data_IF_643407296797
#
_entry.id   IF_643407296797
#
_cell.length_a   1.000
_cell.length_b   1.000
_cell.length_c   1.000
_cell.angle_alpha   90.00
_cell.angle_beta   90.00
_cell.angle_gamma   90.00
#
_symmetry.space_group_name_H-M   'P 1'
#
loop_
_entity.id
_entity.type
_entity.pdbx_description
1 polymer ?
#
# COMPACT_ATOMS: atom_id res chain seq x y z
N UNK A 1 3.37 -9.95 -14.79
CA UNK A 1 4.21 -10.82 -13.70
C UNK A 1 6.12 -10.48 -13.99
N UNK A 2 6.10 -10.01 -13.22
CA UNK A 2 7.92 -9.84 -13.37
C UNK A 2 8.62 -10.80 -12.29
N UNK A 3 9.18 -11.58 -12.53
CA UNK A 3 10.05 -13.11 -12.48
C UNK A 3 11.19 -13.09 -11.64
N UNK A 4 11.71 -11.61 -12.57
CA UNK A 4 13.23 -10.69 -12.28
C UNK A 4 13.21 -9.28 -12.61
N UNK A 5 12.98 -9.04 -11.44
CA UNK A 5 13.39 -7.23 -11.50
C UNK A 5 14.61 -6.89 -11.66
N UNK A 6 15.45 -7.42 -11.10
CA UNK A 6 16.82 -7.00 -11.36
C UNK A 6 17.19 -6.68 -13.16
N UNK A 7 16.38 -7.36 -13.65
CA UNK A 7 16.74 -6.54 -15.42
C UNK A 7 15.81 -5.92 -16.14
N UNK A 8 14.53 -5.24 -14.82
CA UNK A 8 13.33 -4.27 -15.66
C UNK A 8 13.66 -3.00 -14.88
N UNK A 9 13.85 -3.49 -13.53
CA UNK A 9 13.91 -2.08 -12.70
C UNK A 9 14.72 -1.29 -13.16
N UNK A 10 14.27 -0.18 -13.18
CA UNK A 10 15.53 1.11 -12.82
C UNK A 10 16.38 1.28 -11.80
N UNK A 11 15.80 1.38 -10.62
CA UNK A 11 16.31 1.32 -9.30
C UNK A 11 17.02 -0.25 -9.17
N UNK A 12 18.62 -0.38 -8.97
CA UNK A 12 19.27 -1.59 -8.59
C UNK A 12 19.85 -1.71 -6.98
N UNK A 13 19.34 -0.58 -6.61
CA UNK A 13 19.92 -0.49 -4.77
C UNK A 13 19.86 -1.77 -3.87
N UNK A 14 21.11 -1.65 -3.09
CA UNK A 14 20.60 -3.04 -2.35
C UNK A 14 19.37 -3.12 -1.43
N UNK A 15 18.65 -3.34 -0.79
CA UNK A 15 17.90 -3.27 0.24
C UNK A 15 19.02 -3.49 1.43
N UNK A 16 18.43 -2.45 2.11
CA UNK A 16 19.69 -1.53 3.01
C UNK A 16 18.46 -2.42 4.81
N UNK A 17 19.46 -3.52 5.17
CA UNK A 17 18.67 -4.08 6.05
C UNK A 17 19.21 -3.25 7.68
N UNK A 18 18.24 -3.06 8.37
CA UNK A 18 18.49 -2.33 9.62
C UNK A 18 19.41 -2.71 10.66
N UNK A 19 19.82 -2.40 11.20
CA UNK A 19 20.55 -2.42 12.41
C UNK A 19 20.01 -3.40 13.77
N UNK A 20 18.77 -3.67 13.75
CA UNK A 20 17.96 -3.70 14.45
C UNK A 20 16.62 -3.97 14.03
N UNK A 21 15.95 -4.84 14.62
CA UNK A 21 14.46 -4.96 14.43
C UNK A 21 13.51 -3.92 15.23
N UNK A 22 13.54 -2.93 16.04
CA UNK A 22 12.94 -2.59 17.02
C UNK A 22 11.92 -1.67 16.04
N UNK A 23 10.89 -1.76 16.21
CA UNK A 23 10.04 -0.68 15.29
C UNK A 23 8.80 0.01 16.01
N UNK A 24 7.96 0.72 15.33
CA UNK A 24 7.35 1.33 16.42
C UNK A 24 6.06 1.71 14.51
N UNK A 25 4.79 2.09 14.99
CA UNK A 25 3.76 2.75 14.50
C UNK A 25 3.92 4.41 14.92
N UNK A 26 4.17 4.89 14.17
CA UNK A 26 4.94 6.17 15.12
C UNK A 26 3.46 7.46 14.75
N UNK A 27 2.92 8.01 15.68
CA UNK A 27 2.34 9.10 15.28
C UNK A 27 3.13 10.28 15.45
N UNK A 28 3.62 11.18 14.49
CA UNK A 28 3.80 12.10 13.98
C UNK A 28 4.17 13.42 15.17
N UNK A 29 3.85 13.21 16.02
CA UNK A 29 3.99 14.61 17.39
C UNK A 29 4.35 13.80 18.33
N UNK A 30 5.06 12.24 17.66
CA UNK A 30 6.03 11.66 18.99
C UNK A 30 7.42 10.63 18.46
N UNK A 31 7.83 11.50 17.56
CA UNK A 31 8.85 11.36 17.11
C UNK A 31 10.17 11.35 17.86
N UNK A 32 10.13 12.51 18.65
CA UNK A 32 11.25 12.38 19.50
C UNK A 32 11.15 11.13 20.51
N UNK A 33 10.12 10.74 21.04
CA UNK A 33 9.94 9.14 21.54
C UNK A 33 10.38 8.30 21.05
N UNK A 34 10.30 8.18 19.58
CA UNK A 34 10.91 7.07 19.12
C UNK A 34 12.24 7.17 18.46
N UNK A 35 12.95 8.44 18.03
CA UNK A 35 14.66 8.56 18.44
C UNK A 35 14.73 8.37 19.56
N UNK A 36 14.29 8.64 20.49
CA UNK A 36 15.31 8.14 21.99
C UNK A 36 15.34 6.98 22.62
N UNK A 37 14.16 6.11 21.74
CA UNK A 37 14.11 4.62 22.19
C UNK A 37 14.65 4.26 21.17
N UNK A 38 15.36 4.73 20.02
CA UNK A 38 16.31 3.74 19.15
C UNK A 38 15.79 3.38 18.23
N UNK A 39 14.84 3.58 17.31
CA UNK A 39 13.50 2.64 16.95
C UNK A 39 14.76 2.78 15.35
N UNK A 40 14.65 1.70 14.41
CA UNK A 40 15.37 1.18 13.21
C UNK A 40 14.27 1.34 12.09
N UNK A 41 12.92 0.91 12.42
CA UNK A 41 11.98 0.93 11.60
C UNK A 41 10.47 1.28 12.12
N UNK A 42 9.85 2.15 11.01
CA UNK A 42 8.32 2.81 11.33
C UNK A 42 7.84 1.86 10.45
N UNK A 43 6.43 1.63 10.74
CA UNK A 43 5.27 1.76 9.93
C UNK A 43 4.36 3.03 9.22
N UNK A 44 4.36 3.50 8.26
CA UNK A 44 3.78 4.26 7.86
C UNK A 44 2.03 3.97 7.12
N UNK A 45 0.74 4.84 7.50
CA UNK A 45 -0.23 4.65 6.77
C UNK A 45 -0.02 5.14 5.34
N UNK A 46 -0.53 4.76 4.15
CA UNK A 46 -0.64 5.82 3.18
C UNK A 46 -2.18 5.53 2.71
N UNK A 47 -2.85 6.57 2.68
CA UNK A 47 -4.45 7.23 2.50
C UNK A 47 -4.47 7.28 0.95
N UNK A 48 -4.91 6.12 0.42
CA UNK A 48 -4.29 5.67 -1.29
C UNK A 48 -5.39 7.08 -2.36
N UNK A 49 -6.45 7.22 -1.53
CA UNK A 49 -7.99 7.77 -2.21
C UNK A 49 -7.25 9.25 -2.38
N UNK A 50 -6.37 10.17 -1.16
CA UNK A 50 -5.89 11.10 -1.12
C UNK A 50 -5.03 11.45 -2.29
N UNK A 51 -4.37 10.47 -2.54
CA UNK A 51 -3.03 11.01 -3.88
C UNK A 51 -3.86 11.85 -4.90
N UNK A 52 -5.16 11.26 -5.20
CA UNK A 52 -5.22 12.59 -6.06
C UNK A 52 -5.81 13.34 -5.75
N UNK A 53 -5.99 14.37 -6.72
CA UNK A 53 -6.56 16.58 -6.98
C UNK A 53 -5.50 17.02 -7.83
N UNK A 54 -4.82 17.63 -7.43
CA UNK A 54 -4.45 18.85 -7.96
C UNK A 54 -2.69 19.72 -7.91
N UNK A 55 -1.84 20.10 -8.62
CA UNK A 55 -0.49 20.57 -8.47
C UNK A 55 0.32 19.92 -8.44
N UNK A 56 0.24 18.27 -9.28
CA UNK A 56 1.33 17.86 -9.64
C UNK A 56 0.90 17.11 -10.64
N UNK A 57 1.12 17.15 -11.72
CA UNK A 57 0.75 16.22 -13.33
C UNK A 57 1.56 15.07 -13.24
N UNK A 58 0.93 13.69 -13.79
CA UNK A 58 1.95 12.70 -13.44
C UNK A 58 1.25 11.73 -14.83
N UNK A 59 2.21 11.76 -16.12
CA UNK A 59 1.84 11.15 -17.43
C UNK A 59 1.91 9.46 -16.98
N UNK A 60 1.69 8.72 -17.16
CA UNK A 60 1.27 7.48 -16.87
C UNK A 60 0.49 6.33 -18.16
N UNK A 61 0.61 5.97 -18.97
CA UNK A 61 0.20 4.83 -20.06
C UNK A 61 -0.41 5.86 -20.90
N UNK A 62 -0.18 6.89 -21.49
CA UNK A 62 -0.33 7.72 -22.33
C UNK A 62 -1.59 8.66 -21.78
N UNK A 63 -1.78 8.76 -20.64
CA UNK A 63 -2.73 9.53 -20.38
C UNK A 63 -1.68 10.54 -18.76
N UNK A 64 -2.61 11.61 -18.71
CA UNK A 64 -2.10 12.43 -17.26
C UNK A 64 -3.31 12.21 -16.22
N UNK A 65 -2.19 12.00 -14.99
CA UNK A 65 -3.22 11.93 -13.98
C UNK A 65 -2.79 13.12 -12.85
N UNK A 66 -3.72 13.64 -12.14
CA UNK A 66 -3.23 14.81 -11.23
C UNK A 66 -3.29 14.57 -9.77
N UNK A 67 -2.54 14.63 -9.05
CA UNK A 67 -2.10 14.30 -8.18
C UNK A 67 -1.81 15.70 -6.84
N UNK A 68 -2.37 15.20 -5.82
CA UNK A 68 -2.94 16.07 -4.49
C UNK A 68 -1.38 16.89 -4.34
N UNK A 69 -0.97 17.86 -4.58
CA UNK A 69 0.51 18.12 -4.25
C UNK A 69 0.80 18.61 -2.62
N UNK A 70 -0.71 18.97 -1.64
CA UNK A 70 -0.19 18.95 -0.30
C UNK A 70 -0.46 17.89 -0.14
N UNK A 71 -0.89 16.74 0.05
CA UNK A 71 -0.63 15.66 0.67
C UNK A 71 0.69 14.63 0.28
N UNK A 72 0.69 14.95 -1.37
CA UNK A 72 2.71 14.29 -0.88
C UNK A 72 3.42 15.19 -0.61
N UNK A 73 3.55 16.15 -0.67
CA UNK A 73 4.53 16.76 0.35
C UNK A 73 4.54 16.65 1.71
N UNK A 74 3.55 16.33 2.22
CA UNK A 74 3.21 15.77 3.60
C UNK A 74 3.97 14.38 3.89
N UNK A 75 3.63 13.69 2.92
CA UNK A 75 4.40 12.22 2.85
C UNK A 75 5.99 12.36 2.86
N UNK A 76 5.79 13.44 1.87
CA UNK A 76 7.68 13.36 1.66
C UNK A 76 8.50 13.65 3.18
N UNK A 77 7.79 15.00 3.33
CA UNK A 77 8.10 15.58 4.59
C UNK A 77 8.37 14.53 5.93
N UNK A 78 7.25 13.52 5.99
CA UNK A 78 7.31 12.74 7.19
C UNK A 78 8.42 11.24 6.84
N UNK A 79 8.63 11.00 5.62
CA UNK A 79 9.04 9.91 5.29
C UNK A 79 10.54 10.38 5.28
N UNK A 80 11.10 11.23 4.60
CA UNK A 80 12.15 11.68 4.85
C UNK A 80 12.63 12.11 6.38
N UNK A 81 12.15 12.43 6.88
CA UNK A 81 12.53 12.46 8.36
C UNK A 81 12.79 11.38 8.98
N UNK A 82 11.98 10.45 8.64
CA UNK A 82 12.55 8.78 9.13
C UNK A 82 13.91 8.43 8.62
N UNK A 83 13.82 8.61 6.98
CA UNK A 83 15.01 8.29 6.44
C UNK A 83 16.56 8.82 6.82
N UNK A 84 16.15 10.21 6.81
CA UNK A 84 17.31 11.00 7.42
C UNK A 84 17.93 10.81 8.77
N UNK A 85 17.04 9.61 9.62
CA UNK A 85 17.69 9.61 10.33
C UNK A 85 18.19 7.60 10.67
N UNK A 86 18.23 7.47 9.73
CA UNK A 86 18.73 6.22 9.35
C UNK A 86 17.44 5.13 9.46
N UNK A 87 16.10 4.77 9.59
CA UNK A 87 15.02 4.68 9.74
C UNK A 87 14.51 3.97 8.83
N UNK A 88 14.34 2.41 8.27
CA UNK A 88 13.55 1.88 7.49
C UNK A 88 12.33 2.44 7.73
N UNK A 89 12.07 2.37 6.55
CA UNK A 89 9.90 2.91 6.58
C UNK A 89 9.36 1.52 5.53
N UNK A 90 8.57 1.70 6.33
CA UNK A 90 7.33 0.51 5.85
C UNK A 90 5.93 1.09 5.35
N UNK A 91 5.59 1.29 4.12
CA UNK A 91 4.59 1.61 3.93
C UNK A 91 3.59 0.93 3.78
N UNK A 92 1.91 0.86 4.45
CA UNK A 92 0.84 0.50 4.39
C UNK A 92 -0.18 1.06 3.63
N UNK A 93 -0.09 0.22 2.55
CA UNK A 93 -1.33 1.65 1.46
C UNK A 93 -2.53 1.22 1.35
N UNK A 94 -3.41 1.43 2.17
CA UNK A 94 -4.60 1.33 2.53
C UNK A 94 -5.92 2.27 1.71
N UNK A 95 -6.71 1.68 0.91
CA UNK A 95 -7.82 2.56 -0.23
C UNK A 95 -8.85 2.74 1.00
N UNK A 96 -8.58 4.21 1.23
CA UNK A 96 -9.93 4.60 2.31
C UNK A 96 -11.28 5.03 1.14
N UNK A 97 -12.78 5.51 1.71
CA UNK A 97 -13.55 6.03 0.71
C UNK A 97 -12.97 7.37 0.19
N UNK A 98 -13.37 8.25 -0.65
CA UNK A 98 -13.40 9.25 -1.40
C UNK A 98 -14.33 9.17 -2.07
N UNK A 99 -15.85 10.64 -1.81
CA UNK A 99 -16.99 10.37 -1.97
C UNK A 99 -16.44 11.37 -3.80
N UNK A 100 -15.41 11.61 -3.94
CA UNK A 100 -14.73 12.47 -5.12
C UNK A 100 -14.30 11.19 -6.02
N UNK A 101 -13.56 10.08 -5.47
CA UNK A 101 -13.08 9.49 -6.25
C UNK A 101 -14.04 7.83 -6.02
N UNK A 102 -15.06 7.57 -5.89
CA UNK A 102 -15.70 6.34 -5.86
C UNK A 102 -15.45 5.18 -6.77
N UNK A 103 -14.80 5.47 -7.88
CA UNK A 103 -13.83 4.54 -9.20
C UNK A 103 -12.98 4.07 -8.35
N UNK A 104 -12.21 4.30 -7.33
CA UNK A 104 -11.57 3.12 -6.57
C UNK A 104 -11.29 2.35 -5.61
N UNK A 105 -13.31 2.21 -5.29
CA UNK A 105 -13.14 1.01 -4.92
C UNK A 105 -13.80 0.28 -5.56
N UNK A 106 -13.60 -1.54 -5.34
CA UNK A 106 -14.20 -2.59 -5.91
C UNK A 106 -15.85 -2.25 -6.15
N UNK A 107 -15.97 -2.35 -7.81
CA UNK A 107 -17.20 -1.92 -8.34
C UNK A 107 -18.07 -2.80 -7.73
N UNK A 108 -19.39 -1.86 -7.31
CA UNK A 108 -20.64 -2.49 -6.57
C UNK A 108 -20.79 -2.59 -5.40
N UNK A 109 -19.39 -2.16 -4.56
CA UNK A 109 -19.40 -1.75 -3.30
C UNK A 109 -19.94 -0.76 -2.49
N UNK A 110 -20.88 -0.20 -1.40
CA UNK A 110 -21.22 0.78 -0.96
C UNK A 110 -20.28 1.11 0.12
N UNK A 111 -20.55 2.23 0.60
CA UNK A 111 -19.94 2.85 1.59
C UNK A 111 -20.44 2.38 2.57
N UNK A 112 -20.17 1.81 4.05
CA UNK A 112 -20.66 1.27 4.98
C UNK A 112 -19.62 1.66 6.17
N UNK A 113 -20.12 1.48 7.77
CA UNK A 113 -19.75 2.08 8.73
C UNK A 113 -19.24 0.72 9.00
N UNK A 114 -19.06 -0.44 8.64
CA UNK A 114 -18.56 -1.43 9.41
C UNK A 114 -17.28 -1.69 8.57
N UNK A 115 -16.66 -0.69 7.83
CA UNK A 115 -15.65 -0.91 6.80
C UNK A 115 -14.30 0.29 7.13
N UNK A 116 -13.57 0.40 7.73
CA UNK A 116 -12.54 0.89 7.45
C UNK A 116 -11.90 1.74 6.40
N UNK A 117 -11.46 0.61 5.68
CA UNK A 117 -10.97 0.39 4.14
C UNK A 117 -11.13 -1.10 3.09
N UNK A 118 -11.22 0.03 2.17
CA UNK A 118 -12.08 -0.75 0.78
C UNK A 118 -10.89 -1.85 -0.01
N UNK A 119 -11.26 -2.61 -0.30
CA UNK A 119 -10.94 -3.46 -1.81
C UNK A 119 -10.79 -1.96 -2.81
N UNK A 120 -9.42 -2.70 -3.57
CA UNK A 120 -8.87 -1.64 -4.59
C UNK A 120 -9.77 -2.04 -6.25
N UNK A 121 -10.18 -0.81 -6.72
CA UNK A 121 -11.06 -1.53 -7.93
C UNK A 121 -10.35 -1.89 -9.05
N UNK A 122 -10.22 -3.40 -9.27
CA UNK A 122 -9.09 -3.38 -10.45
C UNK A 122 -9.99 -4.47 -11.70
N UNK A 123 -11.21 -3.98 -11.35
CA UNK A 123 -12.37 -5.00 -12.19
C UNK A 123 -12.83 -3.58 -13.25
N UNK A 124 -13.36 -2.77 -13.33
CA UNK A 124 -13.61 -1.46 -14.21
C UNK A 124 -12.16 -0.79 -14.57
N UNK A 125 -12.52 -0.60 -16.00
CA UNK A 125 -11.22 -0.47 -16.54
C UNK A 125 -10.84 1.01 -16.26
N UNK A 126 -11.73 1.76 -16.05
CA UNK A 126 -11.81 3.52 -15.27
C UNK A 126 -11.29 3.41 -14.27
N UNK A 127 -10.98 2.29 -12.54
CA UNK A 127 -10.79 1.95 -11.89
C UNK A 127 -9.39 1.66 -11.67
N UNK A 128 -9.54 0.28 -12.65
CA UNK A 128 -7.90 -0.26 -12.71
C UNK A 128 -6.81 0.43 -13.72
N UNK A 129 -7.41 1.34 -14.36
CA UNK A 129 -5.93 2.71 -14.90
C UNK A 129 -5.68 3.30 -14.06
N UNK A 130 -6.94 4.03 -12.84
CA UNK A 130 -6.43 4.89 -12.02
C UNK A 130 -5.75 4.49 -11.00
N UNK A 131 -6.04 3.39 -10.58
CA UNK A 131 -5.54 2.29 -9.47
C UNK A 131 -4.00 2.18 -9.88
N UNK A 132 -3.86 1.73 -11.16
CA UNK A 132 -2.33 1.58 -11.64
C UNK A 132 -1.60 2.83 -11.74
N UNK A 133 -2.11 3.76 -11.64
CA UNK A 133 -1.64 4.79 -12.11
C UNK A 133 -1.10 5.65 -10.49
N UNK A 134 -1.91 5.67 -9.67
CA UNK A 134 -0.82 6.00 -8.53
C UNK A 134 -0.48 4.69 -7.70
N UNK A 135 -0.93 3.45 -8.61
CA UNK A 135 0.38 2.66 -7.63
C UNK A 135 1.79 2.89 -8.45
N UNK A 136 2.27 3.35 -9.51
CA UNK A 136 2.96 3.86 -10.37
C UNK A 136 3.38 4.70 -9.67
N UNK A 137 2.80 6.40 -9.33
CA UNK A 137 3.48 7.66 -9.07
C UNK A 137 4.06 6.95 -7.50
N UNK A 138 3.87 6.42 -6.88
CA UNK A 138 4.11 5.57 -5.72
C UNK A 138 5.31 5.33 -5.69
N UNK A 139 5.10 3.87 -6.56
CA UNK A 139 6.57 3.12 -7.10
C UNK A 139 7.80 4.28 -7.39
N UNK A 140 7.21 5.25 -8.56
CA UNK A 140 8.72 6.19 -8.99
C UNK A 140 8.88 7.03 -8.20
N UNK A 141 7.94 7.58 -7.36
CA UNK A 141 8.09 8.75 -6.08
C UNK A 141 8.92 7.60 -5.13
N UNK A 142 8.67 6.65 -4.30
CA UNK A 142 9.69 6.24 -2.64
C UNK A 142 10.40 4.57 -3.57
N UNK A 143 10.23 4.73 -4.51
CA UNK A 143 10.95 3.37 -4.91
C UNK A 143 11.94 3.39 -6.11
N UNK A 144 11.93 4.77 -6.96
CA UNK A 144 12.57 5.10 -8.13
C UNK A 144 14.20 5.38 -7.32
N UNK A 145 15.07 5.59 -8.60
CA UNK A 145 16.38 5.97 -8.56
C UNK A 145 16.47 7.43 -8.62
N UNK A 146 15.56 8.08 -9.17
CA UNK A 146 15.84 9.64 -9.79
C UNK A 146 15.42 10.14 -8.01
N UNK A 147 15.80 9.47 -6.75
CA UNK A 147 15.25 10.97 -5.88
C UNK A 147 16.03 12.26 -5.63
N UNK A 148 15.22 12.54 -6.02
CA UNK A 148 15.59 13.98 -5.35
C UNK A 148 15.54 13.89 -4.00
N UNK A 149 17.01 14.69 -3.08
CA UNK A 149 17.23 13.99 -2.14
C UNK A 149 16.13 14.74 -0.66
N UNK A 150 14.95 15.38 -1.27
CA UNK A 150 14.14 15.69 -0.49
C UNK A 150 13.02 14.42 -0.61
N UNK A 151 13.26 13.78 -1.04
CA UNK A 151 12.18 12.19 -0.94
C UNK A 151 12.74 11.51 -0.42
N UNK A 152 12.38 10.76 0.30
CA UNK A 152 12.81 9.16 1.32
C UNK A 152 12.26 8.06 0.76
N UNK A 153 13.42 7.12 0.65
CA UNK A 153 12.84 5.34 0.47
C UNK A 153 12.00 4.52 0.98
N UNK A 154 10.96 4.58 0.52
CA UNK A 154 10.11 3.33 1.23
C UNK A 154 11.40 2.06 1.13
N UNK A 155 11.32 1.13 1.51
CA UNK A 155 12.11 -0.02 1.38
C UNK A 155 11.27 -1.66 1.55
N UNK A 156 9.93 -1.45 2.44
CA UNK A 156 8.91 -2.38 2.44
C UNK A 156 7.44 -1.58 2.40
N UNK A 157 6.94 -2.31 1.31
CA UNK A 157 5.32 -2.20 1.07
C UNK A 157 4.44 -3.16 1.31
N UNK A 158 3.18 -2.68 2.01
CA UNK A 158 2.29 -3.47 2.52
C UNK A 158 1.23 -2.81 1.44
N UNK A 159 0.39 -4.06 1.02
CA UNK A 159 -1.05 -3.62 -0.33
C UNK A 159 -2.22 -4.00 1.24
N UNK A 160 -3.45 -3.20 1.34
CA UNK A 160 -4.00 -3.56 2.43
C UNK A 160 -3.11 -3.83 3.65
N UNK A 161 -4.60 -4.24 5.06
CA UNK A 161 -3.87 -4.64 6.31
C UNK A 161 -5.19 -5.40 6.67
N UNK A 162 -4.30 -6.24 7.26
CA UNK A 162 -4.77 -7.65 7.77
C UNK A 162 -6.17 -8.13 6.68
N UNK A 163 -5.62 -8.36 5.54
CA UNK A 163 -6.50 -8.77 4.55
C UNK A 163 -7.65 -9.73 4.47
N UNK A 164 -7.40 -11.02 5.62
CA UNK A 164 -8.28 -11.73 5.66
C UNK A 164 -9.58 -11.53 6.37
N UNK A 165 -9.84 -10.13 6.93
CA UNK A 165 -10.71 -9.27 7.40
C UNK A 165 -11.22 -8.39 6.28
N UNK A 166 -12.66 -8.00 6.26
CA UNK A 166 -12.85 -7.34 5.48
C UNK A 166 -13.27 -5.92 6.09
N UNK A 167 -12.88 -6.14 7.56
CA UNK A 167 -12.94 -4.62 7.91
C UNK A 167 -12.09 -3.73 7.60
N UNK A 168 -10.66 -4.04 7.02
CA UNK A 168 -9.55 -3.62 6.52
C UNK A 168 -9.40 -3.43 4.93
N UNK A 169 -10.58 -4.59 4.19
CA UNK A 169 -10.51 -4.47 2.65
C UNK A 169 -11.98 -4.94 1.72
N UNK A 170 -12.56 -3.93 2.50
CA UNK A 170 -14.16 -4.23 2.30
C UNK A 170 -14.43 -4.13 1.08
N UNK A 171 -15.41 -5.44 0.12
CA UNK A 171 -15.81 -5.46 -1.18
C UNK A 171 -17.48 -6.21 -1.32
N UNK A 172 -18.16 -6.14 -0.05
CA UNK A 172 -18.75 -6.95 0.34
C UNK A 172 -18.84 -8.29 0.93
N UNK A 173 -19.92 -9.29 0.99
CA UNK A 173 -19.55 -10.32 1.22
C UNK A 173 -19.68 -11.41 0.03
N UNK A 174 -18.19 -12.02 -0.02
CA UNK A 174 -18.00 -12.53 -0.98
C UNK A 174 -17.32 -14.41 -0.64
N UNK A 175 -17.35 -15.26 -1.32
CA UNK A 175 -16.65 -16.22 -0.91
C UNK A 175 -15.56 -16.18 -0.86
N UNK A 176 -14.54 -17.66 -0.22
CA UNK A 176 -12.93 -17.42 -0.33
C UNK A 176 -12.44 -16.67 -1.73
N UNK A 177 -13.28 -17.61 -2.78
CA UNK A 177 -12.05 -17.96 -3.72
C UNK A 177 -12.62 -16.39 -4.41
N UNK A 178 -13.45 -15.92 -4.58
CA UNK A 178 -14.06 -14.62 -4.91
C UNK A 178 -12.82 -13.62 -4.32
N UNK A 179 -13.07 -13.39 -3.17
CA UNK A 179 -12.39 -12.15 -2.62
C UNK A 179 -10.94 -12.62 -2.90
N UNK A 180 -9.93 -13.98 -2.90
CA UNK A 180 -8.87 -14.24 -2.79
C UNK A 180 -8.31 -13.63 -4.58
N UNK A 181 -8.98 -13.94 -5.67
CA UNK A 181 -8.91 -13.71 -6.84
C UNK A 181 -8.96 -12.12 -6.80
N UNK A 182 -9.80 -11.29 -6.30
CA UNK A 182 -9.67 -9.78 -6.97
C UNK A 182 -8.87 -9.08 -5.88
N UNK A 183 -8.42 -9.50 -4.42
CA UNK A 183 -7.26 -9.22 -4.16
C UNK A 183 -6.19 -9.64 -4.84
N UNK A 184 -5.82 -10.67 -5.49
CA UNK A 184 -5.02 -10.96 -6.25
C UNK A 184 -4.53 -10.36 -7.18
N UNK A 185 -5.51 -9.79 -7.94
CA UNK A 185 -5.28 -8.90 -9.54
C UNK A 185 -4.88 -7.62 -8.42
N UNK A 186 -5.35 -7.26 -7.62
CA UNK A 186 -4.48 -5.58 -6.81
C UNK A 186 -3.04 -5.94 -6.48
N UNK A 187 -2.55 -7.28 -5.83
CA UNK A 187 -1.34 -6.88 -5.40
C UNK A 187 -0.40 -7.27 -6.40
N UNK A 188 -1.02 -7.84 -7.63
CA UNK A 188 -0.33 -8.05 -8.85
C UNK A 188 0.34 -6.92 -9.33
N UNK A 189 -0.84 -6.07 -9.18
CA UNK A 189 -0.56 -4.79 -10.30
C UNK A 189 0.19 -3.64 -9.45
N UNK A 190 -0.18 -3.94 -8.22
CA UNK A 190 1.24 -3.41 -7.14
C UNK A 190 2.46 -3.58 -6.83
N UNK A 191 2.09 -5.09 -6.58
CA UNK A 191 3.61 -6.10 -6.98
C UNK A 191 5.02 -5.16 -8.63
N UNK A 192 3.80 -5.39 -9.46
CA UNK A 192 4.15 -5.00 -10.59
C UNK A 192 4.99 -3.44 -10.56
N UNK A 193 4.08 -2.10 -10.06
CA UNK A 193 4.56 -1.02 -9.79
C UNK A 193 6.40 -0.85 -9.66
N UNK A 194 6.14 -2.08 -8.26
CA UNK A 194 6.90 -1.43 -6.88
C UNK A 194 8.51 -2.40 -7.97
N UNK A 195 8.09 -3.53 -8.26
CA UNK A 195 9.53 -4.14 -8.79
C UNK A 195 10.08 -3.90 -10.35
N UNK A 196 8.69 -2.99 -11.11
CA UNK A 196 9.45 -2.43 -12.12
C UNK A 196 10.38 -1.40 -12.35
N UNK A 197 9.93 -0.76 -10.58
CA UNK A 197 10.74 0.19 -10.49
C UNK A 197 12.09 0.29 -9.52
N UNK A 198 11.98 -0.98 -8.54
CA UNK A 198 13.03 -0.79 -7.90
C UNK A 198 12.80 -2.89 -7.81
N UNK A 199 14.48 -3.40 -8.15
CA UNK A 199 14.33 -4.61 -8.16
C UNK A 199 14.48 -5.30 -6.58
N UNK A 200 14.98 -4.29 -5.32
CA UNK A 200 15.29 -5.29 -4.29
C UNK A 200 14.19 -4.51 -3.10
N UNK A 201 13.19 -3.63 -3.37
CA UNK A 201 12.19 -3.06 -2.30
C UNK A 201 11.27 -4.79 -2.37
N UNK A 202 10.57 -4.91 -1.10
CA UNK A 202 10.01 -5.90 -0.61
C UNK A 202 8.67 -5.57 -0.65
N UNK A 203 8.00 -6.47 -1.14
CA UNK A 203 6.20 -6.46 -1.52
C UNK A 203 5.63 -7.49 -0.34
N UNK A 204 4.79 -6.93 0.26
CA UNK A 204 4.21 -7.71 1.49
C UNK A 204 2.25 -7.79 1.19
N UNK A 205 1.73 -8.56 2.16
CA UNK A 205 0.48 -8.12 3.14
C UNK A 205 0.54 -9.18 3.97
N UNK A 206 -0.55 -8.41 4.86
CA UNK A 206 -0.66 -8.97 6.14
C UNK A 206 -1.92 -9.22 6.17
N UNK A 207 -2.07 -9.96 7.46
CA UNK A 207 -2.98 -11.05 7.95
C UNK A 207 -3.01 -10.84 9.43
N UNK A 208 -4.17 -10.90 10.17
CA UNK A 208 -4.69 -10.61 11.30
C UNK A 208 -4.38 -12.37 12.14
N UNK A 209 -4.74 -12.26 13.23
CA UNK A 209 -4.08 -13.44 14.15
C UNK A 209 -4.81 -14.78 14.31
N UNK A 210 -6.29 -14.69 13.09
CA UNK A 210 -6.77 -16.04 13.25
C UNK A 210 -6.10 -16.76 11.34
N UNK A 211 -5.28 -17.01 12.60
CA UNK A 211 -4.47 -18.48 11.56
C UNK A 211 -5.51 -19.26 11.25
N UNK A 212 -5.93 -20.23 11.91
CA UNK A 212 -6.42 -21.70 11.50
C UNK A 212 -7.74 -21.88 11.60
N UNK A 213 -8.66 -20.78 12.54
CA UNK A 213 -9.67 -20.82 12.79
C UNK A 213 -10.48 -19.61 12.43
N UNK A 214 -11.76 -19.35 12.11
CA UNK A 214 -12.81 -18.37 12.29
C UNK A 214 -12.80 -17.49 13.34
N UNK A 215 -13.02 -16.02 13.28
CA UNK A 215 -13.90 -15.58 14.89
C UNK A 215 -14.75 -16.55 14.80
N UNK A 216 -15.09 -16.69 16.12
CA UNK A 216 -16.62 -17.16 16.44
C UNK A 216 -17.87 -16.63 16.35
N UNK A 217 -18.83 -16.85 15.70
CA UNK A 217 -19.43 -16.34 15.20
C UNK A 217 -19.57 -14.66 14.36
N UNK A 218 -18.60 -14.85 13.23
CA UNK A 218 -18.10 -13.85 12.29
C UNK A 218 -18.65 -14.63 10.72
N UNK A 219 -19.17 -13.51 10.04
CA UNK A 219 -19.74 -14.04 8.66
C UNK A 219 -18.22 -14.67 7.71
N UNK A 220 -18.62 -15.92 7.10
CA UNK A 220 -17.48 -16.52 6.27
C UNK A 220 -17.14 -15.86 5.16
N UNK A 221 -18.21 -15.05 4.83
CA UNK A 221 -18.47 -13.82 3.55
C UNK A 221 -17.35 -12.35 3.83
N UNK A 222 -17.36 -12.44 4.93
CA UNK A 222 -16.12 -11.20 5.21
C UNK A 222 -15.10 -11.48 5.92
N UNK A 223 -15.30 -12.52 6.73
CA UNK A 223 -14.05 -12.96 7.71
C UNK A 223 -13.44 -14.19 7.44
N UNK A 224 -12.22 -14.25 6.73
CA UNK A 224 -11.98 -15.57 6.24
C UNK A 224 -10.45 -15.88 7.41
N UNK A 225 -9.83 -17.85 7.31
CA UNK A 225 -8.66 -17.65 8.08
C UNK A 225 -7.71 -17.33 7.12
N UNK A 226 -6.78 -16.83 8.21
CA UNK A 226 -5.13 -16.88 7.54
C UNK A 226 -4.30 -17.55 6.82
N UNK A 227 -4.74 -18.97 7.20
CA UNK A 227 -4.55 -19.86 6.28
C UNK A 227 -4.89 -20.58 5.07
N UNK A 228 -6.29 -19.95 4.67
CA UNK A 228 -7.68 -20.04 3.59
C UNK A 228 -7.05 -18.74 2.73
N UNK A 229 -6.32 -17.65 3.37
CA UNK A 229 -5.93 -16.58 2.04
C UNK A 229 -5.14 -17.27 1.31
N UNK A 230 -3.87 -17.74 2.14
CA UNK A 230 -2.71 -18.22 2.21
C UNK A 230 -2.37 -19.56 1.22
N UNK A 231 -3.57 -20.53 1.33
CA UNK A 231 -3.75 -22.03 0.43
C UNK A 231 -4.44 -21.20 -1.03
N UNK A 232 -5.09 -20.72 -1.15
CA UNK A 232 -6.01 -20.36 -2.08
C UNK A 232 -5.37 -19.85 -3.15
#
# INVERSE_FOLDING_TARGET
YITNPEVVASNQDAFKTPLTKKGLNIQLNMLNDAFTLGVKHVAVNIAFSQFLGSGIDYEYDGKTYHFNKSVVENYDKVISTYVGKDISVTAIVLNDWNDAHPELVHAGTAKTSSANYYMFNTKTQEGFETTRAIFAFLADRYSGKNHNSNYAKISNWILGNEINNQIWNYMGPADLNTYVSTYQQAFRTFYTAIKSTSANDRVYFSLDFWWGAPYENLNDQVHYTGKGIVDT
#
